data_IF_453159779089
#
_entry.id   IF_453159779089
#
_cell.length_a   1.000
_cell.length_b   1.000
_cell.length_c   1.000
_cell.angle_alpha   90.00
_cell.angle_beta   90.00
_cell.angle_gamma   90.00
#
_symmetry.space_group_name_H-M   'P 1'
#
loop_
_entity.id
_entity.type
_entity.pdbx_description
1 polymer ?
#
# COMPACT_ATOMS: atom_id res chain seq x y z
N UNK A 1 -19.40 13.29 0.17
CA UNK A 1 -17.68 12.37 0.25
C UNK A 1 -17.47 12.42 1.36
N UNK A 2 -16.76 13.31 1.59
CA UNK A 2 -15.67 13.80 2.72
C UNK A 2 -16.79 13.30 4.32
N UNK A 3 -17.52 13.46 4.67
CA UNK A 3 -18.10 12.65 5.99
C UNK A 3 -17.97 11.03 6.22
N UNK A 4 -18.36 10.62 5.02
CA UNK A 4 -18.04 9.18 5.09
C UNK A 4 -16.77 8.50 5.06
N UNK A 5 -15.75 9.38 4.28
CA UNK A 5 -14.00 8.62 4.44
C UNK A 5 -14.08 8.62 5.47
N UNK A 6 -14.32 9.73 6.60
CA UNK A 6 -13.98 10.33 8.28
C UNK A 6 -14.44 9.15 8.96
N UNK A 7 -15.65 8.94 8.74
CA UNK A 7 -16.04 7.52 9.87
C UNK A 7 -15.49 6.28 9.62
N UNK A 8 -14.88 5.80 8.87
CA UNK A 8 -13.93 4.91 8.24
C UNK A 8 -12.58 4.64 9.48
N UNK A 9 -12.05 5.31 9.57
CA UNK A 9 -10.87 5.51 10.28
C UNK A 9 -10.42 4.84 11.36
N UNK A 10 -11.61 5.53 12.17
CA UNK A 10 -11.25 5.35 13.77
C UNK A 10 -11.52 4.01 14.02
N UNK A 11 -12.82 3.48 13.46
CA UNK A 11 -13.49 2.55 14.04
C UNK A 11 -12.34 0.94 13.16
N UNK A 12 -11.84 1.27 12.47
CA UNK A 12 -10.57 0.53 11.53
C UNK A 12 -9.31 0.10 12.54
N UNK A 13 -8.86 1.37 13.21
CA UNK A 13 -7.64 1.80 14.27
C UNK A 13 -8.11 1.26 15.48
N UNK A 14 -9.09 1.41 16.25
CA UNK A 14 -9.37 0.95 17.63
C UNK A 14 -11.10 0.39 17.61
N UNK A 15 -11.20 -0.77 18.72
CA UNK A 15 -12.22 -0.79 18.67
C UNK A 15 -13.79 -0.42 19.66
N UNK A 16 -14.20 0.62 19.00
CA UNK A 16 -15.00 1.82 19.09
C UNK A 16 -16.35 0.99 18.48
N UNK A 17 -16.85 1.15 19.81
CA UNK A 17 -18.67 0.33 19.37
C UNK A 17 -19.56 1.49 19.02
N UNK A 18 -18.84 2.69 18.89
CA UNK A 18 -20.10 3.50 18.37
C UNK A 18 -19.57 4.97 18.07
N UNK A 19 -19.33 5.33 16.99
CA UNK A 19 -18.75 6.94 16.46
C UNK A 19 -19.97 7.78 15.94
N UNK A 20 -20.15 9.15 16.68
CA UNK A 20 -20.95 10.43 16.03
C UNK A 20 -20.05 11.55 15.43
N UNK A 21 -20.00 12.06 14.41
CA UNK A 21 -19.40 12.59 13.65
C UNK A 21 -20.57 13.80 13.11
N UNK A 22 -20.05 15.33 13.30
CA UNK A 22 -21.07 16.05 12.88
C UNK A 22 -20.12 17.32 11.51
N UNK A 23 -19.84 17.39 10.41
CA UNK A 23 -18.95 18.41 9.67
C UNK A 23 -20.17 18.96 9.21
N UNK A 24 -19.76 20.67 8.75
CA UNK A 24 -20.18 21.52 7.91
C UNK A 24 -19.44 22.02 7.28
N UNK A 25 -20.07 21.86 5.37
CA UNK A 25 -19.18 22.26 4.31
C UNK A 25 -19.74 23.79 4.39
N UNK A 26 -19.15 24.90 4.11
CA UNK A 26 -19.03 26.48 4.04
C UNK A 26 -18.50 26.65 2.91
N UNK A 27 -19.34 27.35 1.75
CA UNK A 27 -18.33 28.29 0.78
C UNK A 27 -17.27 29.55 1.38
N UNK A 28 -16.48 29.79 0.90
CA UNK A 28 -15.48 30.61 1.08
C UNK A 28 -14.84 31.32 -0.14
N UNK A 29 -14.18 32.90 -0.24
CA UNK A 29 -13.86 32.43 -1.42
C UNK A 29 -12.46 32.45 -1.71
N UNK A 30 -11.96 30.99 -1.50
CA UNK A 30 -10.53 30.52 -1.31
C UNK A 30 -10.80 29.85 -2.41
N UNK A 31 -9.18 29.11 -2.73
CA UNK A 31 -9.21 27.76 -3.74
C UNK A 31 -10.31 26.64 -3.28
N UNK A 32 -10.85 26.13 -3.94
CA UNK A 32 -11.18 24.41 -3.74
C UNK A 32 -10.56 23.57 -3.18
N UNK A 33 -10.72 23.17 -2.02
CA UNK A 33 -10.13 22.28 -1.72
C UNK A 33 -9.64 21.12 -1.83
N UNK A 34 -9.05 20.14 -2.05
CA UNK A 34 -9.07 18.85 -2.39
C UNK A 34 -8.19 17.41 -1.23
N UNK A 35 -7.89 16.48 -1.83
CA UNK A 35 -7.08 15.74 -0.96
C UNK A 35 -5.40 15.56 -1.07
N UNK A 36 -5.01 15.60 0.06
CA UNK A 36 -3.56 15.39 0.02
C UNK A 36 -3.03 14.05 0.64
N UNK A 37 -2.51 13.17 0.16
CA UNK A 37 -2.50 11.31 0.88
C UNK A 37 -4.18 11.21 1.59
N UNK A 38 -4.85 11.38 1.08
CA UNK A 38 -6.22 10.90 1.95
C UNK A 38 -7.06 11.91 2.08
N UNK A 39 -8.69 11.66 1.81
CA UNK A 39 -10.12 12.30 2.49
C UNK A 39 -9.96 12.42 3.01
N UNK A 40 -9.87 13.27 4.30
CA UNK A 40 -10.44 13.55 5.65
C UNK A 40 -9.56 12.30 6.64
N UNK A 41 -8.39 11.78 6.06
CA UNK A 41 -8.07 10.45 6.98
C UNK A 41 -7.17 11.22 7.66
N UNK A 42 -6.21 12.43 6.89
CA UNK A 42 -5.27 12.61 8.55
C UNK A 42 -5.44 13.83 9.37
N UNK A 43 -6.69 14.61 9.20
CA UNK A 43 -7.93 15.44 10.17
C UNK A 43 -8.32 14.77 10.99
N UNK A 44 -9.31 13.25 10.67
CA UNK A 44 -9.54 12.51 11.80
C UNK A 44 -8.53 11.59 12.43
N UNK A 45 -7.47 11.04 12.07
CA UNK A 45 -6.56 10.61 12.83
C UNK A 45 -6.03 11.76 14.02
N UNK A 46 -6.12 12.80 13.52
CA UNK A 46 -5.09 13.82 14.20
C UNK A 46 -5.91 14.16 15.16
N UNK A 47 -7.06 14.55 14.73
CA UNK A 47 -8.09 14.95 16.12
C UNK A 47 -8.18 13.38 17.30
N UNK A 48 -8.53 12.07 16.75
CA UNK A 48 -8.46 11.15 17.31
C UNK A 48 -7.10 11.02 17.92
N UNK A 49 -5.62 10.93 17.76
CA UNK A 49 -4.61 10.67 18.39
C UNK A 49 -4.71 12.03 19.75
N UNK A 50 -4.82 12.89 19.39
CA UNK A 50 -4.30 14.12 20.00
C UNK A 50 -5.43 13.89 21.38
N UNK A 51 -6.70 13.59 21.26
CA UNK A 51 -7.81 13.19 21.84
C UNK A 51 -7.37 11.98 23.04
N UNK A 52 -7.18 11.25 22.45
CA UNK A 52 -5.93 9.59 23.38
C UNK A 52 -4.98 10.23 24.14
N UNK A 53 -4.26 10.91 23.34
CA UNK A 53 -2.79 11.56 24.36
C UNK A 53 -3.18 12.28 25.80
N UNK A 54 -4.41 13.37 25.48
CA UNK A 54 -4.86 14.17 26.22
C UNK A 54 -5.47 13.11 27.35
N UNK A 55 -6.23 12.24 26.82
CA UNK A 55 -7.05 11.58 28.11
C UNK A 55 -5.79 10.48 29.32
N UNK A 56 -5.33 9.57 27.91
CA UNK A 56 -4.03 8.97 28.83
C UNK A 56 -3.06 9.92 29.42
N UNK A 57 -3.34 11.33 29.75
CA UNK A 57 -2.30 11.90 30.88
C UNK A 57 -3.46 12.10 31.97
N UNK A 58 -4.87 12.64 31.61
CA UNK A 58 -5.69 12.64 32.45
C UNK A 58 -6.24 11.72 33.12
N UNK A 59 -5.82 10.32 32.44
CA UNK A 59 -6.18 8.97 33.21
C UNK A 59 -5.02 8.57 34.57
N UNK A 60 -3.70 9.24 34.18
CA UNK A 60 -2.29 8.77 34.55
C UNK A 60 -1.95 7.51 33.94
N UNK A 61 -2.62 7.40 32.41
CA UNK A 61 -2.31 5.71 31.61
C UNK A 61 -0.98 6.15 30.65
N UNK A 62 -0.05 5.15 30.59
CA UNK A 62 1.17 5.73 29.46
C UNK A 62 0.53 5.53 27.97
N UNK A 63 0.49 6.73 27.13
CA UNK A 63 -0.29 6.66 25.90
C UNK A 63 0.08 5.76 24.93
N UNK A 64 1.31 4.37 24.98
CA UNK A 64 1.41 3.85 24.12
C UNK A 64 0.25 2.42 24.66
N UNK A 65 0.13 2.20 26.15
CA UNK A 65 -0.71 1.04 26.82
C UNK A 65 -2.36 1.56 26.65
N UNK A 66 -2.52 3.33 26.63
CA UNK A 66 -3.66 3.88 26.10
C UNK A 66 -4.13 3.23 24.89
N UNK A 67 -3.42 2.79 23.81
CA UNK A 67 -3.26 2.54 22.55
C UNK A 67 -3.77 1.35 22.25
N UNK A 68 -3.03 0.30 23.03
CA UNK A 68 -2.87 -0.97 23.21
C UNK A 68 -3.86 -1.90 23.71
N UNK A 69 -4.85 -1.09 24.69
CA UNK A 69 -6.07 -1.57 25.28
C UNK A 69 -7.04 -1.34 24.22
N UNK A 70 -7.01 0.00 23.16
CA UNK A 70 -8.39 0.07 22.48
C UNK A 70 -8.26 -0.73 21.14
N UNK A 71 -6.97 -0.94 20.54
CA UNK A 71 -6.38 -1.11 19.71
C UNK A 71 -7.58 -2.26 18.52
N UNK A 72 -8.01 -2.58 17.64
CA UNK A 72 -8.83 -2.90 17.03
C UNK A 72 -8.02 -4.65 16.85
N UNK A 73 -8.75 -5.72 17.10
CA UNK A 73 -8.18 -7.29 16.85
C UNK A 73 -7.66 -7.61 15.31
N UNK A 74 -7.05 -8.76 15.10
CA UNK A 74 -7.36 -9.40 13.87
C UNK A 74 -8.45 -9.70 13.12
N UNK A 75 -8.75 -9.53 12.06
CA UNK A 75 -9.61 -10.32 11.83
C UNK A 75 -11.44 -9.28 11.49
N UNK A 76 -11.25 -8.54 12.60
CA UNK A 76 -12.62 -7.80 13.68
C UNK A 76 -13.51 -7.11 12.37
N UNK A 77 -14.65 -7.30 12.61
CA UNK A 77 -15.77 -6.38 11.38
C UNK A 77 -16.01 -4.89 11.98
N UNK A 78 -15.69 -4.13 11.02
CA UNK A 78 -15.48 -2.93 11.26
C UNK A 78 -17.05 -2.69 11.48
N UNK A 79 -18.12 -1.91 11.77
CA UNK A 79 -19.33 -1.65 12.52
C UNK A 79 -19.65 -0.59 10.97
N UNK A 80 -19.41 -0.03 10.56
CA UNK A 80 -19.50 1.07 9.55
C UNK A 80 -20.03 0.60 8.15
N UNK A 81 -19.14 -0.48 7.65
CA UNK A 81 -19.51 -1.56 6.20
C UNK A 81 -19.72 -2.53 6.67
N UNK A 82 -19.58 -3.31 7.69
CA UNK A 82 -19.74 -4.12 7.90
C UNK A 82 -17.96 -5.42 7.24
N UNK A 83 -16.93 -4.79 7.08
CA UNK A 83 -15.96 -5.14 6.39
C UNK A 83 -15.20 -6.07 7.59
N UNK A 84 -14.37 -7.34 7.25
CA UNK A 84 -13.35 -7.64 7.84
C UNK A 84 -12.00 -6.43 7.12
N UNK A 85 -11.44 -6.25 8.86
CA UNK A 85 -10.53 -5.27 8.60
C UNK A 85 -9.30 -6.04 8.24
N UNK A 86 -9.21 -7.78 7.84
CA UNK A 86 -7.87 -8.52 7.36
C UNK A 86 -6.90 -8.42 9.25
N UNK A 87 -6.00 -9.00 8.97
CA UNK A 87 -4.79 -9.43 9.69
C UNK A 87 -3.80 -8.18 10.22
N UNK A 88 -4.92 -7.34 11.04
CA UNK A 88 -4.34 -6.44 11.41
C UNK A 88 -3.18 -5.96 12.63
N UNK A 89 -1.68 -5.72 11.98
CA UNK A 89 -0.96 -5.52 12.77
C UNK A 89 -0.29 -4.33 13.55
N UNK A 90 -1.47 -3.63 14.01
CA UNK A 90 -1.43 -2.29 14.55
C UNK A 90 -0.39 -2.28 15.67
N UNK A 91 -1.33 -3.84 16.89
CA UNK A 91 -0.29 -4.10 17.85
C UNK A 91 1.11 -4.39 17.93
N UNK A 92 1.62 -4.94 16.91
CA UNK A 92 2.88 -5.14 16.94
C UNK A 92 3.71 -4.00 16.50
N UNK A 93 3.46 -2.84 15.16
CA UNK A 93 3.60 -1.60 14.96
C UNK A 93 4.25 -1.25 16.49
N UNK A 94 3.20 -0.92 17.06
CA UNK A 94 2.95 -0.30 18.64
C UNK A 94 3.98 -0.98 19.91
N UNK A 95 4.09 -2.14 19.50
CA UNK A 95 5.13 -2.73 20.62
C UNK A 95 6.66 -2.94 20.18
N UNK A 96 6.29 -3.06 18.69
CA UNK A 96 7.97 -3.43 18.26
C UNK A 96 8.51 -1.69 18.25
N UNK A 97 7.78 -1.03 17.65
CA UNK A 97 7.91 0.40 17.42
C UNK A 97 8.35 1.35 19.03
N UNK A 98 7.83 0.97 19.70
CA UNK A 98 8.13 1.91 21.49
C UNK A 98 9.42 0.79 21.65
N UNK A 99 9.61 -0.45 21.91
CA UNK A 99 10.49 -1.06 22.18
C UNK A 99 11.79 -0.47 21.51
N UNK A 100 11.97 -0.39 20.08
CA UNK A 100 13.05 0.04 19.10
C UNK A 100 13.66 1.78 19.26
N UNK A 101 11.77 2.33 19.70
CA UNK A 101 12.48 3.88 19.74
C UNK A 101 13.01 4.48 21.25
N UNK A 102 12.75 3.26 22.35
CA UNK A 102 13.43 3.54 23.75
C UNK A 102 11.78 4.39 24.51
N UNK A 103 10.35 3.83 23.98
CA UNK A 103 9.42 4.59 24.22
C UNK A 103 9.84 5.15 26.03
N UNK A 104 10.36 3.76 26.95
CA UNK A 104 9.70 4.35 28.61
C UNK A 104 10.75 5.01 29.19
N UNK A 105 11.97 5.15 28.32
CA UNK A 105 13.47 5.99 28.87
C UNK A 105 12.74 7.43 28.54
N UNK A 106 12.52 7.83 27.19
CA UNK A 106 12.20 8.99 26.76
C UNK A 106 10.96 9.48 27.24
N UNK A 107 9.92 8.90 27.54
CA UNK A 107 9.11 9.34 28.17
C UNK A 107 9.23 10.10 29.98
N UNK A 108 9.88 9.15 30.32
CA UNK A 108 10.49 9.42 31.64
C UNK A 108 11.51 10.19 32.01
N UNK A 109 12.18 10.58 31.12
CA UNK A 109 13.32 11.23 30.44
C UNK A 109 12.93 13.13 31.38
N UNK A 110 13.90 13.14 32.26
CA UNK A 110 13.69 15.01 32.12
C UNK A 110 13.74 15.81 30.83
N UNK A 111 12.36 16.93 30.84
CA UNK A 111 12.14 17.48 30.02
C UNK A 111 13.22 18.76 29.38
N UNK A 112 14.41 18.33 30.71
CA UNK A 112 15.33 19.31 31.08
C UNK A 112 14.98 20.60 31.64
N UNK A 113 15.69 21.42 31.71
CA UNK A 113 15.61 22.61 32.82
C UNK A 113 15.61 24.15 32.00
N UNK A 114 15.81 25.37 31.72
CA UNK A 114 15.56 26.60 31.42
C UNK A 114 14.98 26.13 29.84
N UNK A 115 15.62 27.27 29.06
CA UNK A 115 15.30 27.61 27.94
C UNK A 115 14.89 26.56 26.67
N UNK A 116 15.56 25.44 26.81
CA UNK A 116 15.63 23.77 25.80
C UNK A 116 14.17 22.73 26.92
N UNK A 117 13.59 22.43 26.06
CA UNK A 117 12.80 21.15 26.31
C UNK A 117 12.83 20.20 25.58
N UNK A 118 12.79 19.10 26.06
CA UNK A 118 12.37 17.84 25.27
C UNK A 118 10.86 17.00 25.81
N UNK A 119 10.61 16.53 24.47
CA UNK A 119 9.22 15.70 24.58
C UNK A 119 9.46 14.26 23.91
N UNK A 120 8.37 13.53 23.98
CA UNK A 120 8.37 12.47 22.95
C UNK A 120 6.88 12.27 22.58
N UNK A 121 6.39 12.02 21.81
CA UNK A 121 5.16 11.73 21.18
C UNK A 121 5.27 10.45 20.30
N UNK A 122 3.66 9.75 20.35
CA UNK A 122 3.44 8.60 19.96
C UNK A 122 1.94 9.13 18.86
N UNK A 123 1.94 8.40 18.37
CA UNK A 123 0.79 8.03 17.44
C UNK A 123 0.22 6.79 16.43
N UNK A 124 -0.67 6.02 16.84
CA UNK A 124 -1.05 5.23 15.45
C UNK A 124 -1.92 5.82 14.15
N UNK A 125 -1.93 4.71 13.43
CA UNK A 125 -2.48 5.23 12.15
C UNK A 125 -3.29 3.65 11.25
N UNK A 126 -4.14 4.22 10.49
CA UNK A 126 -5.12 2.94 9.54
C UNK A 126 -5.36 3.47 8.30
N UNK A 127 -5.02 2.75 7.31
CA UNK A 127 -5.00 3.26 5.84
C UNK A 127 -5.65 2.46 5.28
N UNK A 128 -6.82 2.60 4.09
CA UNK A 128 -7.39 1.17 3.34
C UNK A 128 -6.80 1.62 1.95
N UNK A 129 -7.02 0.26 1.32
CA UNK A 129 -6.49 0.18 -0.01
C UNK A 129 -7.47 -0.10 -0.90
N UNK A 130 -7.95 1.20 -1.31
CA UNK A 130 -9.50 1.30 -2.20
C UNK A 130 -10.70 1.55 -1.46
N UNK A 131 -11.82 2.05 -2.05
CA UNK A 131 -12.73 2.86 -1.33
C UNK A 131 -14.24 1.78 -1.50
N UNK A 132 -14.18 0.55 -1.68
CA UNK A 132 -15.46 -0.14 -1.78
C UNK A 132 -16.39 -0.31 -0.40
N UNK A 133 -17.61 -0.24 -0.58
CA UNK A 133 -17.89 -0.12 -1.68
C UNK A 133 -18.56 1.35 -2.30
N UNK A 134 -17.96 1.73 -1.43
CA UNK A 134 -17.98 3.33 -2.16
C UNK A 134 -18.37 3.58 -3.69
N UNK A 135 -17.19 3.18 -4.16
CA UNK A 135 -16.72 3.24 -5.67
C UNK A 135 -16.32 1.92 -6.48
N UNK A 136 -16.84 1.98 -7.47
CA UNK A 136 -16.94 0.49 -8.43
C UNK A 136 -15.17 0.25 -8.45
N UNK A 137 -14.28 -0.34 -7.80
CA UNK A 137 -13.25 -0.64 -7.82
C UNK A 137 -12.96 -1.86 -8.32
N UNK A 138 -12.27 -1.44 -9.83
CA UNK A 138 -11.99 -2.91 -10.37
C UNK A 138 -10.56 -2.09 -11.29
N UNK A 139 -9.79 -3.50 -12.13
CA UNK A 139 -8.90 -2.53 -12.83
C UNK A 139 -8.96 -3.99 -14.05
N UNK A 140 -8.27 -3.43 -15.28
CA UNK A 140 -8.30 -4.43 -16.38
C UNK A 140 -6.73 -4.58 -16.39
N UNK A 141 -6.21 -6.01 -16.49
CA UNK A 141 -4.79 -5.54 -17.20
C UNK A 141 -4.45 -7.06 -17.76
N UNK A 142 -3.65 -6.45 -18.64
CA UNK A 142 -3.62 -7.47 -20.27
C UNK A 142 -1.93 -7.33 -20.15
N UNK A 143 -1.27 -8.90 -20.16
CA UNK A 143 -0.22 -8.95 -20.61
C UNK A 143 -0.03 -10.09 -21.88
N UNK A 144 0.84 -10.07 -21.97
CA UNK A 144 1.15 -10.39 -23.88
C UNK A 144 2.98 -11.41 -23.96
N UNK A 145 3.08 -12.20 -24.63
CA UNK A 145 4.63 -12.41 -24.38
C UNK A 145 4.53 -11.97 -25.97
N UNK A 146 5.93 -11.78 -26.00
CA UNK A 146 6.85 -10.77 -27.16
C UNK A 146 7.55 -11.62 -27.85
N UNK A 147 7.71 -11.38 -29.42
CA UNK A 147 8.95 -12.14 -29.74
C UNK A 147 9.84 -12.37 -29.77
N UNK A 148 10.69 -11.38 -28.52
CA UNK A 148 11.70 -11.75 -28.05
C UNK A 148 11.86 -12.28 -26.69
N UNK A 149 10.83 -13.06 -26.46
CA UNK A 149 11.03 -13.83 -25.13
C UNK A 149 10.19 -12.66 -23.78
N UNK A 150 10.23 -11.53 -23.83
CA UNK A 150 9.63 -10.80 -23.02
C UNK A 150 8.27 -10.36 -22.94
N UNK A 151 7.71 -9.43 -22.05
CA UNK A 151 6.34 -9.99 -21.95
C UNK A 151 5.86 -8.06 -21.78
N UNK A 152 4.50 -7.62 -22.04
CA UNK A 152 4.24 -6.83 -22.13
C UNK A 152 2.57 -6.75 -21.65
N UNK A 153 2.86 -5.58 -20.49
CA UNK A 153 2.09 -5.23 -19.86
C UNK A 153 1.13 -3.65 -20.16
N UNK A 154 -0.34 -4.13 -20.24
CA UNK A 154 -1.54 -3.05 -20.52
C UNK A 154 -2.08 -3.06 -20.12
N UNK A 155 -2.16 -1.91 -18.82
CA UNK A 155 -2.64 -1.33 -17.96
C UNK A 155 -2.96 0.52 -17.85
N UNK A 156 -4.40 0.91 -17.38
CA UNK A 156 -4.39 2.41 -17.85
C UNK A 156 -3.88 2.93 -16.19
N UNK A 157 -2.72 2.82 -16.20
CA UNK A 157 -2.07 3.22 -14.73
C UNK A 157 -0.86 3.82 -15.34
N UNK A 158 -0.87 5.50 -14.10
CA UNK A 158 0.12 6.12 -14.29
C UNK A 158 1.04 6.40 -12.94
N UNK A 159 1.96 6.28 -13.02
CA UNK A 159 3.04 6.44 -11.76
C UNK A 159 2.89 8.02 -12.06
N UNK A 160 3.00 8.37 -10.31
CA UNK A 160 2.84 9.85 -10.09
C UNK A 160 4.49 9.99 -9.24
N UNK A 161 5.33 8.82 -9.72
CA UNK A 161 6.46 9.04 -8.58
C UNK A 161 6.32 7.78 -7.46
N UNK A 162 4.95 6.99 -7.24
CA UNK A 162 5.28 6.08 -6.46
C UNK A 162 5.85 4.76 -6.28
N UNK A 163 6.49 4.81 -7.77
CA UNK A 163 6.87 3.47 -7.91
C UNK A 163 6.23 2.41 -8.57
N UNK A 164 4.98 2.42 -8.74
CA UNK A 164 4.21 1.38 -9.60
C UNK A 164 4.74 0.84 -10.20
N UNK A 165 5.42 1.37 -11.85
CA UNK A 165 5.17 0.72 -12.46
C UNK A 165 6.47 -0.22 -12.51
N UNK A 166 7.59 0.25 -11.96
CA UNK A 166 8.35 -0.61 -10.94
C UNK A 166 7.91 -2.17 -10.20
N UNK A 167 6.75 -1.60 -9.19
CA UNK A 167 6.39 -2.76 -8.31
C UNK A 167 5.21 -3.29 -9.55
N UNK A 168 4.66 -3.30 -10.05
CA UNK A 168 3.85 -4.11 -11.15
C UNK A 168 4.51 -4.71 -12.21
N UNK A 169 5.31 -4.45 -12.90
CA UNK A 169 6.25 -5.26 -13.34
C UNK A 169 6.73 -6.18 -12.62
N UNK A 170 7.53 -6.40 -11.31
CA UNK A 170 7.98 -7.20 -10.09
C UNK A 170 6.29 -8.33 -9.73
N UNK A 171 5.97 -7.63 -10.18
CA UNK A 171 4.52 -9.19 -9.38
C UNK A 171 4.21 -9.17 -10.84
N UNK A 172 4.13 -8.83 -12.37
CA UNK A 172 3.96 -9.46 -13.66
C UNK A 172 5.41 -10.78 -13.31
N UNK A 173 6.51 -10.34 -13.50
CA UNK A 173 7.64 -10.81 -13.37
C UNK A 173 7.74 -12.48 -12.79
N UNK A 174 7.42 -12.44 -11.29
CA UNK A 174 7.08 -13.38 -10.52
C UNK A 174 6.23 -14.85 -11.04
N UNK A 175 5.16 -13.86 -11.95
CA UNK A 175 4.44 -14.91 -12.28
C UNK A 175 4.61 -15.35 -13.84
N UNK A 176 5.50 -14.83 -14.37
CA UNK A 176 5.68 -15.47 -15.93
C UNK A 176 7.54 -16.07 -15.96
N UNK A 177 8.06 -16.08 -14.25
CA UNK A 177 9.71 -16.08 -14.54
C UNK A 177 10.77 -15.14 -15.38
N UNK A 178 10.18 -14.05 -15.00
CA UNK A 178 10.73 -12.96 -16.06
C UNK A 178 11.58 -12.07 -15.01
N UNK A 179 12.19 -11.15 -14.83
CA UNK A 179 12.77 -9.64 -14.73
C UNK A 179 11.92 -8.92 -14.59
N UNK A 180 11.68 -8.17 -13.87
CA UNK A 180 11.16 -6.90 -14.32
C UNK A 180 11.72 -5.92 -15.17
N UNK A 181 12.69 -5.80 -15.72
CA UNK A 181 13.24 -5.07 -16.77
C UNK A 181 12.67 -5.76 -18.07
N UNK A 182 12.23 -7.16 -17.94
CA UNK A 182 11.59 -7.64 -19.15
C UNK A 182 10.43 -7.59 -19.45
N UNK A 183 9.51 -6.61 -18.26
CA UNK A 183 8.56 -5.99 -18.63
C UNK A 183 8.29 -5.11 -19.32
N UNK A 184 7.97 -5.30 -20.43
CA UNK A 184 7.84 -3.54 -20.76
C UNK A 184 5.95 -2.78 -20.57
N UNK A 185 5.97 -1.72 -20.42
CA UNK A 185 4.89 -1.69 -19.65
C UNK A 185 4.56 -0.29 -20.48
N UNK A 186 3.18 -0.77 -21.28
CA UNK A 186 2.64 0.41 -21.84
C UNK A 186 2.20 1.66 -21.31
N UNK A 187 2.64 2.85 -21.87
CA UNK A 187 2.41 3.94 -21.12
C UNK A 187 0.64 4.03 -21.28
N UNK A 188 0.05 5.24 -19.94
CA UNK A 188 -1.48 5.30 -19.61
C UNK A 188 -2.01 6.31 -21.10
N UNK A 189 -2.48 5.47 -21.98
CA UNK A 189 -3.26 6.16 -23.01
C UNK A 189 -4.82 5.47 -23.26
N UNK A 190 -5.60 6.43 -22.96
CA UNK A 190 -7.23 6.22 -23.08
C UNK A 190 -7.45 5.82 -24.51
N UNK A 191 -6.65 5.50 -25.22
CA UNK A 191 -7.22 5.13 -26.85
C UNK A 191 -6.70 3.61 -26.94
N UNK A 192 -5.52 3.44 -25.77
CA UNK A 192 -5.10 1.79 -26.03
C UNK A 192 -5.28 1.10 -24.98
N UNK A 193 -5.32 1.97 -24.15
CA UNK A 193 -5.53 0.96 -22.54
C UNK A 193 -7.25 0.91 -22.16
N UNK A 194 -7.06 -0.63 -21.28
CA UNK A 194 -8.99 -0.21 -20.86
C UNK A 194 -9.03 0.40 -20.03
N UNK A 195 -10.23 1.12 -19.60
CA UNK A 195 -10.60 2.20 -19.00
C UNK A 195 -10.30 1.81 -17.21
N UNK A 196 -10.02 2.70 -16.93
CA UNK A 196 -9.47 2.50 -15.57
C UNK A 196 -9.67 4.09 -14.21
N UNK A 197 -10.38 3.54 -12.78
CA UNK A 197 -10.12 5.31 -11.83
C UNK A 197 -8.75 5.52 -11.96
N UNK A 198 -7.10 5.19 -12.34
CA UNK A 198 -5.79 5.95 -12.14
C UNK A 198 -5.53 5.72 -10.47
N UNK A 199 -4.74 5.95 -10.64
CA UNK A 199 -3.81 6.59 -9.03
C UNK A 199 -4.25 6.96 -8.24
N UNK A 200 -4.98 6.23 -7.32
CA UNK A 200 -5.97 7.05 -5.86
C UNK A 200 -6.02 6.22 -4.75
N UNK A 201 -5.48 6.57 -3.66
CA UNK A 201 -6.52 5.35 -2.65
C UNK A 201 -5.54 4.50 -2.05
N UNK A 202 -4.23 4.30 -2.50
CA UNK A 202 -3.21 3.47 -2.54
C UNK A 202 -3.65 1.80 -2.83
N UNK A 203 -4.74 2.18 -4.34
CA UNK A 203 -5.46 1.03 -4.98
C UNK A 203 -3.96 -0.03 -5.75
N UNK A 204 -2.98 0.69 -6.26
CA UNK A 204 -2.20 -0.08 -6.88
C UNK A 204 -1.85 -1.43 -6.92
N UNK A 205 -1.17 -1.61 -5.97
CA UNK A 205 -0.78 -2.88 -5.20
C UNK A 205 -1.90 -3.78 -5.15
N UNK A 206 -3.03 -3.45 -4.23
CA UNK A 206 -3.98 -4.64 -3.75
C UNK A 206 -4.80 -4.62 -5.03
N UNK A 207 -5.40 -3.66 -5.85
CA UNK A 207 -6.62 -3.92 -7.16
C UNK A 207 -5.45 -4.29 -8.38
N UNK A 208 -4.58 -3.42 -8.74
CA UNK A 208 -3.90 -3.58 -9.99
C UNK A 208 -2.89 -4.85 -9.95
N UNK A 209 -2.31 -4.59 -8.34
CA UNK A 209 -1.55 -5.75 -8.75
C UNK A 209 -2.01 -6.97 -8.92
N UNK A 210 -3.24 -7.35 -8.32
CA UNK A 210 -4.15 -8.33 -8.08
C UNK A 210 -4.90 -8.74 -10.16
N UNK A 211 -5.50 -8.04 -10.45
CA UNK A 211 -5.70 -7.99 -11.70
C UNK A 211 -4.64 -8.68 -12.38
N UNK A 212 -3.11 -7.74 -12.39
CA UNK A 212 -1.61 -7.92 -12.85
C UNK A 212 -1.51 -9.78 -12.85
N UNK A 213 -1.64 -9.53 -11.78
CA UNK A 213 -1.21 -11.04 -10.82
C UNK A 213 -1.75 -12.31 -11.16
N UNK A 214 -3.47 -11.60 -11.72
CA UNK A 214 -4.36 -12.74 -12.24
C UNK A 214 -3.93 -12.88 -13.68
N UNK A 215 -4.08 -12.16 -14.74
CA UNK A 215 -3.41 -11.90 -15.73
C UNK A 215 -2.00 -12.31 -16.20
N UNK A 216 -1.48 -12.52 -15.37
CA UNK A 216 0.29 -13.53 -15.68
C UNK A 216 0.27 -14.40 -15.30
N UNK A 217 -0.84 -15.09 -14.31
CA UNK A 217 -1.22 -16.74 -13.86
C UNK A 217 -1.50 -17.02 -15.29
N UNK A 218 -2.79 -16.61 -15.87
CA UNK A 218 -3.39 -17.51 -16.97
C UNK A 218 -2.10 -16.79 -18.28
N UNK A 219 -1.28 -15.91 -18.50
CA UNK A 219 -0.72 -15.98 -19.85
C UNK A 219 0.66 -16.90 -19.16
N UNK A 220 0.70 -17.55 -17.93
CA UNK A 220 1.93 -18.38 -17.76
C UNK A 220 0.96 -19.70 -18.27
N UNK A 221 0.15 -20.13 -18.10
CA UNK A 221 -0.64 -21.31 -18.30
C UNK A 221 -0.96 -21.60 -19.54
N UNK A 222 -1.37 -19.90 -20.44
CA UNK A 222 -1.41 -20.43 -21.97
C UNK A 222 0.40 -20.56 -22.43
N UNK A 223 1.44 -20.49 -22.28
CA UNK A 223 2.43 -20.51 -22.56
C UNK A 223 3.38 -21.66 -22.09
N UNK A 224 2.66 -22.20 -21.31
CA UNK A 224 2.94 -23.66 -20.81
C UNK A 224 2.23 -24.54 -21.69
N UNK A 225 0.70 -24.38 -22.13
CA UNK A 225 0.10 -24.99 -23.06
C UNK A 225 0.43 -25.06 -24.52
N UNK A 226 1.22 -23.91 -24.78
CA UNK A 226 1.74 -23.68 -26.29
C UNK A 226 3.53 -24.59 -26.00
N UNK A 227 3.87 -24.82 -25.01
CA UNK A 227 5.06 -25.54 -25.35
C UNK A 227 5.31 -26.68 -24.99
N UNK A 228 4.15 -27.73 -24.79
CA UNK A 228 3.78 -29.17 -24.73
C UNK A 228 4.08 -29.88 -26.06
N UNK A 229 3.84 -29.50 -26.79
CA UNK A 229 4.16 -29.96 -28.32
C UNK A 229 5.87 -29.57 -28.34
N UNK A 230 6.37 -28.63 -28.28
CA UNK A 230 7.94 -28.13 -28.11
C UNK A 230 8.57 -29.29 -27.26
N UNK A 231 8.48 -29.36 -26.49
CA UNK A 231 8.83 -30.37 -25.10
C UNK A 231 7.85 -31.22 -25.04
N UNK A 232 7.53 -31.72 -25.66
CA UNK A 232 7.03 -33.42 -25.60
C UNK A 232 6.52 -34.06 -24.22
N UNK A 233 5.80 -33.45 -23.41
CA UNK A 233 6.01 -32.62 -22.10
C UNK A 233 4.52 -32.39 -21.82
N UNK A 234 3.59 -33.29 -20.70
CA UNK A 234 2.52 -32.59 -19.69
C UNK A 234 2.91 -31.17 -19.27
N UNK A 235 2.14 -29.89 -19.41
CA UNK A 235 1.75 -28.82 -19.11
C UNK A 235 1.82 -28.59 -17.23
N UNK A 236 1.23 -29.79 -16.94
CA UNK A 236 1.67 -29.68 -15.31
C UNK A 236 3.59 -29.87 -14.52
N UNK A 237 4.05 -30.06 -15.69
CA UNK A 237 5.60 -30.53 -15.06
C UNK A 237 6.36 -29.24 -15.68
N UNK A 238 5.62 -28.16 -16.30
CA UNK A 238 6.53 -26.96 -16.64
C UNK A 238 6.63 -26.06 -16.11
N UNK A 239 7.61 -24.91 -15.95
CA UNK A 239 7.62 -24.02 -15.22
C UNK A 239 8.67 -22.97 -15.68
N UNK A 240 8.02 -21.65 -15.34
CA UNK A 240 8.90 -20.07 -16.17
C UNK A 240 9.36 -20.04 -14.88
N UNK A 241 10.76 -20.19 -15.82
CA UNK A 241 11.90 -19.26 -14.64
C UNK A 241 12.92 -18.82 -15.82
N UNK A 242 13.92 -18.05 -15.39
CA UNK A 242 14.98 -17.47 -16.11
C UNK A 242 14.49 -17.19 -17.72
N UNK A 243 13.48 -16.30 -18.19
CA UNK A 243 13.07 -16.19 -19.46
C UNK A 243 12.86 -17.56 -20.20
N UNK A 244 12.53 -18.72 -19.56
CA UNK A 244 12.34 -20.00 -20.37
C UNK A 244 11.40 -21.15 -19.63
N UNK A 245 10.35 -21.89 -20.44
CA UNK A 245 10.08 -22.47 -19.81
C UNK A 245 10.66 -24.35 -19.64
N UNK A 246 10.86 -24.51 -18.41
CA UNK A 246 11.70 -25.62 -18.04
C UNK A 246 11.16 -27.02 -17.36
N UNK A 247 11.71 -28.43 -18.08
CA UNK A 247 11.19 -29.64 -17.72
C UNK A 247 11.62 -29.29 -16.15
N UNK A 248 11.16 -30.69 -15.44
CA UNK A 248 11.30 -30.95 -14.07
C UNK A 248 13.24 -31.57 -14.03
N UNK A 249 13.39 -31.73 -15.21
CA UNK A 249 15.25 -32.64 -15.36
C UNK A 249 15.83 -31.14 -15.80
N UNK A 250 15.31 -29.51 -15.87
CA UNK A 250 16.03 -28.52 -16.04
C UNK A 250 15.76 -28.00 -17.44
N UNK A 251 16.26 -29.15 -18.18
CA UNK A 251 16.13 -28.91 -19.57
C UNK A 251 14.78 -28.01 -19.74
N UNK A 252 14.40 -27.41 -21.26
CA UNK A 252 13.44 -26.45 -21.75
C UNK A 252 14.11 -25.69 -23.14
N UNK A 253 13.13 -24.57 -23.23
CA UNK A 253 13.18 -23.96 -24.50
C UNK A 253 13.17 -22.18 -23.98
N UNK A 254 14.15 -21.80 -24.52
CA UNK A 254 13.29 -20.15 -23.91
C UNK A 254 12.40 -19.68 -24.96
N UNK A 255 11.24 -18.56 -24.23
CA UNK A 255 9.99 -18.10 -24.37
C UNK A 255 10.83 -17.10 -25.87
N UNK A 256 11.75 -16.74 -26.47
CA UNK A 256 11.97 -16.46 -27.39
C UNK A 256 11.93 -17.59 -28.59
N UNK A 257 12.57 -18.27 -28.22
CA UNK A 257 12.73 -19.54 -29.50
C UNK A 257 11.09 -20.02 -29.91
N UNK A 258 10.76 -20.35 -28.31
CA UNK A 258 8.84 -20.55 -28.56
C UNK A 258 8.34 -18.98 -28.92
N UNK A 259 8.40 -18.50 -29.09
CA UNK A 259 7.78 -17.43 -29.63
C UNK A 259 8.33 -17.63 -31.52
N UNK A 260 9.32 -17.51 -31.54
CA UNK A 260 10.02 -17.80 -33.10
C UNK A 260 9.06 -18.93 -33.75
N UNK A 261 9.24 -20.36 -33.20
CA UNK A 261 8.27 -21.25 -33.64
C UNK A 261 7.02 -21.28 -33.46
N UNK A 262 6.61 -20.57 -32.88
CA UNK A 262 4.84 -20.18 -32.65
C UNK A 262 4.47 -19.44 -34.11
N UNK A 263 5.10 -18.05 -34.16
CA UNK A 263 5.41 -17.13 -35.41
C UNK A 263 5.69 -18.08 -36.74
N UNK A 264 6.23 -18.70 -36.77
CA UNK A 264 6.98 -19.94 -38.05
C UNK A 264 5.87 -20.66 -38.30
N UNK A 265 4.72 -20.93 -37.65
CA UNK A 265 3.68 -21.71 -37.55
C UNK A 265 2.64 -20.96 -37.79
N UNK A 266 2.49 -19.35 -38.00
CA UNK A 266 1.79 -18.68 -37.71
C UNK A 266 0.59 -18.59 -36.79
N UNK A 267 1.10 -18.90 -36.04
CA UNK A 267 0.42 -18.87 -34.34
C UNK A 267 0.73 -17.90 -33.48
N UNK A 268 -0.72 -16.96 -33.16
CA UNK A 268 -0.51 -16.23 -32.29
C UNK A 268 0.08 -16.24 -31.19
N UNK A 269 0.94 -15.21 -30.56
CA UNK A 269 1.73 -15.40 -29.35
C UNK A 269 0.43 -15.18 -28.39
N UNK A 270 0.83 -16.48 -27.03
CA UNK A 270 -0.36 -15.83 -25.98
C UNK A 270 0.00 -14.82 -25.23
N UNK A 271 -1.22 -14.59 -24.98
CA UNK A 271 -2.05 -13.43 -24.36
C UNK A 271 -2.79 -13.52 -23.18
N UNK A 272 -3.04 -12.65 -21.96
CA UNK A 272 -4.30 -13.39 -21.12
C UNK A 272 -4.67 -11.42 -20.68
N UNK A 273 -6.29 -11.53 -20.94
CA UNK A 273 -6.29 -9.72 -20.09
C UNK A 273 -7.49 -11.05 -18.75
N UNK A 274 -7.15 -10.28 -18.03
CA UNK A 274 -8.07 -10.02 -16.60
C UNK A 274 -8.59 -9.25 -15.95
N UNK A 275 -9.71 -8.88 -15.11
CA UNK A 275 -10.32 -8.38 -14.48
C UNK A 275 -10.64 -8.74 -13.21
N UNK A 276 -9.91 -7.76 -12.52
CA UNK A 276 -10.28 -7.76 -10.98
C UNK A 276 -11.07 -6.79 -10.28
N UNK A 277 -11.82 -7.22 -9.13
CA UNK A 277 -13.12 -6.14 -8.87
C UNK A 277 -13.09 -6.37 -7.38
N UNK A 278 -12.25 -5.80 -6.95
CA UNK A 278 -12.26 -5.67 -5.30
C UNK A 278 -14.03 -5.61 -4.50
N UNK A 279 -13.25 -6.64 -3.63
CA UNK A 279 -14.79 -6.91 -2.89
C UNK A 279 -14.46 -6.58 -0.63
N UNK A 280 -13.27 -5.74 -0.82
CA UNK A 280 -12.72 -5.61 0.40
C UNK A 280 -11.67 -4.62 0.26
N UNK A 281 -11.43 -4.04 1.54
CA UNK A 281 -10.55 -3.15 1.78
C UNK A 281 -9.43 -3.36 2.36
N UNK A 282 -8.09 -4.10 2.59
CA UNK A 282 -7.25 -4.57 3.29
C UNK A 282 -6.50 -3.35 3.97
N UNK A 283 -6.81 -3.23 5.16
CA UNK A 283 -5.75 -2.23 5.84
C UNK A 283 -4.17 -2.45 6.27
N UNK A 284 -4.00 -0.91 5.83
CA UNK A 284 -2.53 -0.93 6.79
C UNK A 284 -2.22 -0.22 7.76
N UNK A 285 -1.73 -0.95 8.77
CA UNK A 285 -1.28 -0.21 10.06
C UNK A 285 -0.36 0.80 10.42
N UNK A 286 0.07 1.73 11.02
CA UNK A 286 1.62 2.24 11.77
C UNK A 286 1.31 2.75 12.99
N UNK A 287 2.72 2.46 14.01
CA UNK A 287 2.87 3.78 15.01
C UNK A 287 3.89 4.31 15.11
N UNK A 288 3.87 5.73 15.15
CA UNK A 288 4.98 6.31 14.43
C UNK A 288 5.04 7.52 16.37
N UNK A 289 6.38 7.81 16.47
CA UNK A 289 7.14 7.84 17.42
C UNK A 289 7.94 9.56 16.97
N UNK A 290 7.99 10.31 17.92
CA UNK A 290 8.85 11.16 17.58
C UNK A 290 9.42 11.85 18.64
N UNK A 291 10.52 12.22 18.76
CA UNK A 291 11.25 13.20 19.83
C UNK A 291 11.71 14.74 19.41
N UNK A 292 11.02 15.30 20.23
CA UNK A 292 11.53 16.77 20.00
C UNK A 292 12.12 17.96 21.17
N UNK A 293 12.93 18.99 20.49
CA UNK A 293 13.04 19.79 21.34
C UNK A 293 12.72 21.09 21.10
N UNK A 294 12.14 21.92 22.44
CA UNK A 294 11.13 22.61 21.85
C UNK A 294 12.67 24.03 22.67
N UNK A 295 12.85 25.09 21.52
CA UNK A 295 12.99 26.55 22.33
C UNK A 295 11.60 27.35 22.97
N UNK A 296 11.46 27.69 24.38
CA UNK A 296 10.38 28.37 25.42
C UNK A 296 10.53 29.52 24.76
N UNK A 297 12.14 29.94 24.35
CA UNK A 297 11.69 31.43 24.06
C UNK A 297 11.30 31.63 22.50
N UNK A 298 12.18 31.38 21.79
CA UNK A 298 11.22 31.50 20.52
C UNK A 298 10.04 30.84 20.02
N UNK A 299 9.82 29.81 20.46
CA UNK A 299 8.87 28.77 19.95
C UNK A 299 9.51 27.34 18.73
N UNK A 300 10.54 27.61 18.62
CA UNK A 300 11.19 26.97 17.67
C UNK A 300 11.25 25.36 18.16
N UNK A 301 10.49 24.50 17.46
CA UNK A 301 10.42 22.91 17.56
C UNK A 301 11.92 22.26 16.28
N UNK A 302 12.39 21.87 17.09
CA UNK A 302 13.67 20.66 16.58
C UNK A 302 13.27 19.21 16.86
N UNK A 303 12.69 18.23 15.29
CA UNK A 303 12.62 16.92 15.47
C UNK A 303 13.90 16.53 15.77
N UNK A 304 14.11 15.83 16.77
CA UNK A 304 15.50 15.15 17.14
C UNK A 304 15.83 14.23 16.71
N UNK A 305 14.32 13.05 16.96
CA UNK A 305 14.41 11.44 16.53
C UNK A 305 12.83 10.94 15.70
N UNK A 306 12.96 10.52 14.91
CA UNK A 306 11.81 9.95 14.49
C UNK A 306 11.55 8.30 13.90
N UNK A 307 10.95 7.77 14.86
CA UNK A 307 10.28 6.14 14.00
C UNK A 307 9.35 6.38 13.42
N UNK A 308 8.85 5.08 12.20
CA UNK A 308 7.72 4.94 11.88
C UNK A 308 7.78 3.25 11.68
N UNK A 309 7.10 2.50 12.47
CA UNK A 309 7.11 1.02 12.38
C UNK A 309 5.67 1.07 11.57
N UNK A 310 5.44 0.29 10.50
CA UNK A 310 4.67 -0.25 9.47
C UNK A 310 4.37 -1.84 8.93
N UNK A 311 3.05 -2.15 9.23
CA UNK A 311 2.16 -3.08 8.63
C UNK A 311 1.82 -3.03 7.47
N UNK A 312 2.25 -3.22 6.49
CA UNK A 312 2.11 -3.13 4.85
C UNK A 312 1.72 -4.32 3.87
N UNK A 313 1.07 -5.18 4.87
CA UNK A 313 1.49 -6.89 4.43
C UNK A 313 3.10 -6.85 3.86
N UNK A 314 2.71 -7.83 2.55
CA UNK A 314 3.75 -8.12 1.72
C UNK A 314 4.26 -6.57 1.18
N UNK A 315 5.90 -6.27 1.70
CA UNK A 315 6.51 -5.45 0.37
C UNK A 315 7.40 -6.01 -0.95
N UNK A 316 6.39 -5.77 -1.73
CA UNK A 316 6.54 -5.96 -3.14
C UNK A 316 8.41 -5.59 -3.42
N UNK A 317 8.76 -4.14 -2.91
CA UNK A 317 9.72 -3.58 -3.50
C UNK A 317 9.91 -2.63 -1.56
N UNK A 318 10.65 -3.15 -0.65
CA UNK A 318 11.23 -3.09 0.50
C UNK A 318 11.59 -1.21 0.39
N UNK A 319 12.42 -1.24 -0.69
CA UNK A 319 12.79 0.02 -1.04
C UNK A 319 12.06 1.26 -1.08
N UNK A 320 11.06 0.95 -1.88
CA UNK A 320 10.06 2.00 -2.21
C UNK A 320 9.17 2.31 -1.31
N UNK A 321 8.72 0.81 -0.55
CA UNK A 321 8.35 0.95 0.45
C UNK A 321 8.82 1.85 1.87
N UNK A 322 10.00 2.29 1.71
CA UNK A 322 10.31 3.28 2.82
C UNK A 322 10.45 4.67 2.36
N UNK A 323 11.00 4.53 0.68
CA UNK A 323 10.89 5.45 0.10
C UNK A 323 9.24 6.75 0.32
N UNK A 324 8.63 5.75 0.46
CA UNK A 324 6.88 6.29 0.44
C UNK A 324 6.81 6.93 1.88
N UNK A 325 6.95 5.97 2.51
CA UNK A 325 6.98 6.44 4.48
C UNK A 325 7.87 7.76 4.87
N UNK A 326 9.05 7.23 4.04
CA UNK A 326 10.55 8.82 4.35
C UNK A 326 9.70 10.07 3.92
N UNK A 327 8.56 10.04 2.37
CA UNK A 327 7.99 10.81 1.92
C UNK A 327 7.04 11.11 2.82
N UNK A 328 6.47 10.10 3.31
CA UNK A 328 5.06 10.92 3.94
C UNK A 328 5.21 11.55 5.59
N UNK A 329 6.36 11.00 6.45
CA UNK A 329 7.17 11.75 7.18
C UNK A 329 7.14 13.35 7.53
N UNK A 330 8.24 13.64 5.84
CA UNK A 330 8.21 14.46 5.98
C UNK A 330 7.02 16.16 5.14
N UNK A 331 6.40 15.35 4.99
CA UNK A 331 4.91 15.83 4.86
C UNK A 331 4.21 16.00 6.07
N UNK A 332 4.30 14.56 6.95
CA UNK A 332 3.64 15.33 8.38
C UNK A 332 4.37 16.03 9.22
N UNK A 333 5.56 16.07 9.34
CA UNK A 333 6.28 17.28 9.55
C UNK A 333 5.82 18.65 9.08
N UNK A 334 6.12 18.72 7.62
CA UNK A 334 5.47 19.89 7.24
C UNK A 334 4.26 20.34 8.23
N UNK A 335 3.02 19.59 7.96
CA UNK A 335 1.82 19.95 8.71
C UNK A 335 1.79 20.54 9.72
N UNK A 336 2.71 19.20 10.63
CA UNK A 336 2.51 19.84 12.13
C UNK A 336 3.75 20.89 12.63
N UNK A 337 4.33 21.14 11.88
CA UNK A 337 5.11 22.62 12.67
C UNK A 337 5.03 24.01 11.19
N UNK A 338 4.61 24.09 10.19
CA UNK A 338 5.19 24.62 9.39
C UNK A 338 3.77 25.21 8.20
N UNK A 339 2.84 24.51 7.87
CA UNK A 339 1.69 24.15 6.74
C UNK A 339 0.02 24.24 7.26
#
# INVERSE_FOLDING_TARGET
>A
YLPSSMLQRLVRLYDVPAERYTGRAVYTNTVPAGAFRGYGSPQIHTIAEITLDISARRLGVDPVEMRLRNLIEPNAIEPWQGLNVGNARGRECLIRGADAFGWQGRRRADAGRGRWRRGAGVASATHINGCYPGFHEETTATLRLLPDGRAELVCALHDLGCGADTTLAQIAGETLGLRACDIAIVPADTDSCPYDLGTRASRMTYICGEAIRRAGIALAEAIRAAAVLELNTEASGLRLEAGAVRRPDGSGLALSDLAARLAARGEELPAATEIYRAQANPGSYAAHFAEVEVDRLTGRVRVTDYLAAHDVGRAINPMLVEGQIHGGIQIGIGYALYE
#
